data_IF_512777005807
#
_entry.id   IF_512777005807
#
_cell.length_a   1.000
_cell.length_b   1.000
_cell.length_c   1.000
_cell.angle_alpha   90.00
_cell.angle_beta   90.00
_cell.angle_gamma   90.00
#
_symmetry.space_group_name_H-M   'P 1'
#
loop_
_entity.id
_entity.type
_entity.pdbx_description
1 polymer ?
#
# COMPACT_ATOMS: atom_id res chain seq x y z
N UNK A 1 28.73 5.87 0.57
CA UNK A 1 28.86 7.10 -0.05
C UNK A 1 27.42 7.12 -0.42
N UNK A 2 27.06 8.55 0.52
CA UNK A 2 25.63 8.96 0.27
C UNK A 2 25.16 9.38 -1.28
N UNK A 3 24.40 8.54 -2.03
CA UNK A 3 23.83 9.00 -3.34
C UNK A 3 23.22 10.43 -2.96
N UNK A 4 24.08 11.37 -3.55
CA UNK A 4 24.17 12.65 -4.24
C UNK A 4 22.34 12.82 -4.72
N UNK A 5 22.21 11.98 -5.83
CA UNK A 5 21.56 11.69 -6.71
C UNK A 5 20.34 10.99 -6.79
N UNK A 6 19.24 11.35 -6.74
CA UNK A 6 17.96 10.87 -6.29
C UNK A 6 18.02 9.71 -7.25
N UNK A 7 18.32 9.54 -9.04
CA UNK A 7 17.89 8.63 -9.66
C UNK A 7 18.76 7.44 -9.01
N UNK A 8 20.09 7.66 -8.70
CA UNK A 8 20.95 6.71 -8.39
C UNK A 8 20.31 5.86 -7.18
N UNK A 9 19.34 6.65 -5.96
CA UNK A 9 18.44 6.05 -4.84
C UNK A 9 17.99 5.34 -5.60
N UNK A 10 16.74 5.92 -6.60
CA UNK A 10 16.01 4.64 -7.09
C UNK A 10 16.20 3.37 -7.56
N UNK A 11 17.28 3.57 -8.40
CA UNK A 11 17.67 2.42 -9.45
C UNK A 11 18.18 1.35 -8.00
N UNK A 12 18.79 2.11 -7.12
CA UNK A 12 19.26 1.01 -5.82
C UNK A 12 18.41 0.51 -5.30
N UNK A 13 17.12 1.19 -5.15
CA UNK A 13 15.95 0.77 -4.34
C UNK A 13 15.17 -0.46 -5.14
N UNK A 14 15.01 0.10 -6.75
CA UNK A 14 14.77 -0.66 -7.34
C UNK A 14 15.20 -2.30 -7.47
N UNK A 15 16.69 -2.21 -7.84
CA UNK A 15 17.48 -3.58 -7.79
C UNK A 15 17.05 -4.11 -6.29
N UNK A 16 17.09 -3.84 -5.42
CA UNK A 16 17.05 -4.43 -4.27
C UNK A 16 15.75 -5.17 -4.07
N UNK A 17 14.57 -3.92 -4.58
CA UNK A 17 12.95 -4.63 -4.57
C UNK A 17 13.01 -6.18 -5.36
N UNK A 18 13.79 -6.09 -6.81
CA UNK A 18 14.20 -7.01 -7.75
C UNK A 18 15.04 -8.22 -7.23
N UNK A 19 15.97 -8.04 -6.38
CA UNK A 19 16.58 -8.83 -5.98
C UNK A 19 16.10 -9.56 -4.55
N UNK A 20 15.08 -8.92 -3.65
CA UNK A 20 14.15 -9.97 -2.97
C UNK A 20 12.74 -10.41 -3.28
N UNK A 21 13.09 -10.61 -5.26
CA UNK A 21 11.90 -10.87 -5.74
C UNK A 21 10.24 -10.37 -5.95
N UNK A 22 10.27 -9.48 -5.68
CA UNK A 22 9.46 -8.19 -5.49
C UNK A 22 9.81 -8.14 -7.88
N UNK A 23 7.74 -7.94 -8.25
CA UNK A 23 7.61 -8.15 -9.36
C UNK A 23 6.78 -6.49 -9.41
N UNK A 24 6.89 -5.46 -10.69
CA UNK A 24 6.38 -4.48 -10.67
C UNK A 24 5.53 -4.28 -11.65
N UNK A 25 4.16 -4.25 -11.14
CA UNK A 25 3.14 -4.36 -11.82
C UNK A 25 1.87 -3.43 -11.93
N UNK A 26 1.42 -3.17 -12.94
CA UNK A 26 0.32 -2.29 -12.68
C UNK A 26 -1.30 -2.99 -13.01
N UNK A 27 -1.83 -2.68 -11.64
CA UNK A 27 -3.32 -3.25 -11.91
C UNK A 27 -4.00 -2.75 -12.38
N UNK A 28 -4.01 -0.96 -12.64
CA UNK A 28 -5.21 -0.90 -13.37
C UNK A 28 -4.49 0.34 -14.19
N UNK A 29 -5.23 0.56 -15.49
CA UNK A 29 -4.55 1.80 -16.26
C UNK A 29 -4.26 3.11 -15.65
N UNK A 30 -4.90 3.67 -14.47
CA UNK A 30 -4.95 4.86 -13.92
C UNK A 30 -3.78 4.82 -13.04
N UNK A 31 -3.32 3.75 -11.96
CA UNK A 31 -2.75 3.61 -11.26
C UNK A 31 -1.53 3.62 -11.61
N UNK A 32 -0.40 4.10 -10.68
CA UNK A 32 0.86 4.00 -10.71
C UNK A 32 1.18 2.39 -10.80
N UNK A 33 2.27 1.65 -11.28
CA UNK A 33 3.08 0.03 -10.99
C UNK A 33 3.24 0.11 -9.68
N UNK A 34 3.29 -0.43 -8.65
CA UNK A 34 3.39 -1.10 -7.62
C UNK A 34 4.46 -2.28 -7.55
N UNK A 35 5.19 -2.62 -6.35
CA UNK A 35 5.75 -3.51 -6.01
C UNK A 35 4.70 -5.01 -5.06
N UNK A 36 4.98 -6.01 -6.24
CA UNK A 36 4.11 -6.94 -5.31
C UNK A 36 4.94 -8.33 -5.22
N UNK A 37 5.04 -9.02 -4.18
CA UNK A 37 4.77 -10.33 -4.04
C UNK A 37 3.97 -11.08 -4.85
N UNK A 38 4.35 -12.46 -5.72
CA UNK A 38 3.28 -13.20 -6.23
C UNK A 38 2.67 -13.99 -5.30
N UNK A 39 1.15 -13.50 -5.82
CA UNK A 39 0.15 -13.91 -4.99
C UNK A 39 -1.01 -13.91 -6.10
N UNK A 40 -1.81 -15.41 -6.10
CA UNK A 40 -2.81 -15.83 -6.74
C UNK A 40 -3.96 -15.69 -5.99
N UNK A 41 -4.21 -15.02 -4.93
CA UNK A 41 -5.24 -14.64 -4.45
C UNK A 41 -6.41 -13.52 -4.61
N UNK A 42 -7.73 -13.07 -4.32
CA UNK A 42 -8.21 -11.90 -4.32
C UNK A 42 -7.87 -10.73 -3.89
N UNK A 43 -6.93 -10.91 -3.30
CA UNK A 43 -6.23 -9.70 -2.79
C UNK A 43 -5.08 -8.96 -3.17
N UNK A 44 -5.09 -8.07 -3.29
CA UNK A 44 -3.24 -7.83 -4.14
C UNK A 44 -2.50 -6.75 -3.55
N UNK A 45 -2.09 -6.80 -2.23
CA UNK A 45 -0.83 -6.22 -1.74
C UNK A 45 0.44 -5.58 -2.55
N UNK A 46 0.66 -4.27 -2.58
CA UNK A 46 1.25 -3.32 -3.63
C UNK A 46 2.22 -2.69 -2.23
N UNK A 47 3.07 -2.22 -2.68
CA UNK A 47 4.34 -1.73 -2.27
C UNK A 47 4.36 -0.61 -3.17
N UNK A 48 4.11 0.85 -2.75
CA UNK A 48 4.72 2.24 -3.30
C UNK A 48 6.26 2.80 -2.63
N UNK A 49 7.43 2.21 -3.18
CA UNK A 49 8.18 3.35 -2.84
C UNK A 49 7.93 5.44 -2.56
N UNK A 50 8.40 5.83 -1.86
CA UNK A 50 8.31 7.53 -1.37
C UNK A 50 9.57 7.58 -1.29
N UNK A 51 9.69 8.88 -2.08
CA UNK A 51 11.13 9.45 -1.55
C UNK A 51 11.02 11.25 -0.87
N UNK A 52 12.00 11.18 0.36
CA UNK A 52 11.87 12.50 0.57
C UNK A 52 13.62 12.71 0.81
N UNK A 53 13.61 13.73 0.38
CA UNK A 53 15.09 13.91 0.24
C UNK A 53 15.57 15.34 1.00
N UNK A 54 16.81 14.89 2.69
CA UNK A 54 17.02 15.43 2.97
C UNK A 54 17.96 16.03 3.05
N UNK A 55 18.52 17.11 3.28
CA UNK A 55 19.92 17.58 3.33
C UNK A 55 21.34 16.87 3.51
N UNK A 56 21.00 15.61 4.37
CA UNK A 56 21.84 15.05 4.79
C UNK A 56 21.71 13.44 4.17
N UNK A 57 20.50 13.40 3.31
CA UNK A 57 20.15 11.85 2.51
C UNK A 57 18.83 11.89 2.25
N UNK A 58 18.63 10.43 2.16
CA UNK A 58 17.15 10.32 1.33
C UNK A 58 16.69 9.05 2.75
N UNK A 59 15.41 9.29 3.00
CA UNK A 59 14.63 8.38 3.75
C UNK A 59 13.39 7.44 2.98
N UNK A 60 13.94 6.14 3.71
CA UNK A 60 13.58 5.05 2.64
C UNK A 60 12.02 4.93 3.66
N UNK A 61 10.80 5.36 2.75
CA UNK A 61 9.80 5.89 3.03
C UNK A 61 8.88 4.90 2.14
N UNK A 62 7.29 4.47 2.24
CA UNK A 62 6.60 3.78 1.02
C UNK A 62 4.91 3.76 1.89
N UNK A 63 4.39 3.34 0.68
CA UNK A 63 2.92 2.88 1.27
C UNK A 63 2.58 1.29 0.63
N UNK A 64 2.27 0.55 1.55
CA UNK A 64 1.64 -0.72 1.64
C UNK A 64 0.31 -0.27 1.60
N UNK A 65 -0.09 -0.81 -0.17
CA UNK A 65 -1.80 -0.96 -0.17
C UNK A 65 -1.86 -2.46 -0.74
N UNK A 66 -3.54 -2.44 -0.53
CA UNK A 66 -3.96 -3.85 -1.23
C UNK A 66 -5.43 -3.09 -1.85
N UNK A 67 -5.38 -4.01 -2.77
CA UNK A 67 -6.69 -3.94 -3.92
C UNK A 67 -7.73 -4.91 -3.50
N UNK A 68 -8.64 -4.89 -3.76
CA UNK A 68 -9.68 -5.96 -3.34
C UNK A 68 -10.01 -6.10 -5.37
N UNK A 69 -9.52 -7.04 -5.38
CA UNK A 69 -10.16 -7.46 -7.13
C UNK A 69 -11.61 -7.79 -7.81
N UNK A 70 -12.43 -8.25 -6.19
CA UNK A 70 -14.14 -8.29 -6.66
C UNK A 70 -14.74 -6.83 -6.30
N UNK A 71 -14.24 -6.44 -5.02
CA UNK A 71 -14.54 -5.04 -5.51
C UNK A 71 -14.58 -3.71 -6.17
N UNK A 72 -12.87 -3.94 -6.79
CA UNK A 72 -12.97 -3.72 -8.03
C UNK A 72 -13.60 -3.31 -9.06
N UNK A 73 -14.08 -4.76 -9.42
CA UNK A 73 -15.23 -5.12 -10.81
C UNK A 73 -16.18 -4.17 -10.34
N UNK A 74 -17.29 -4.71 -9.55
CA UNK A 74 -17.78 -4.10 -9.08
C UNK A 74 -18.18 -2.50 -8.59
N UNK A 75 -16.91 -2.09 -8.53
CA UNK A 75 -16.94 -0.43 -8.59
C UNK A 75 -16.66 0.25 -9.91
N UNK A 76 -16.25 -0.63 -10.56
CA UNK A 76 -16.19 -0.52 -12.36
C UNK A 76 -17.38 -0.39 -13.41
N UNK A 77 -18.16 -1.86 -12.58
CA UNK A 77 -19.28 -1.88 -13.37
C UNK A 77 -20.75 -0.65 -12.99
N UNK A 78 -19.98 -0.14 -12.02
CA UNK A 78 -21.80 0.69 -10.87
C UNK A 78 -20.89 2.27 -11.15
N UNK A 79 -20.30 2.31 -11.04
CA UNK A 79 -19.44 3.81 -10.92
C UNK A 79 -18.48 4.37 -12.18
N UNK A 80 -19.02 5.61 -12.32
CA UNK A 80 -17.16 6.11 -13.36
C UNK A 80 -16.23 6.29 -12.57
N UNK A 81 -14.94 6.15 -13.24
CA UNK A 81 -13.58 6.26 -12.11
C UNK A 81 -13.78 7.63 -11.35
N UNK A 82 -14.11 8.81 -11.67
CA UNK A 82 -14.49 9.96 -11.31
C UNK A 82 -14.87 9.81 -10.07
N UNK A 83 -15.87 8.87 -9.92
CA UNK A 83 -16.99 8.90 -9.13
C UNK A 83 -17.27 7.74 -7.81
N UNK A 84 -15.27 6.93 -7.85
CA UNK A 84 -15.32 5.57 -7.20
C UNK A 84 -14.96 6.58 -5.44
N UNK A 85 -15.08 7.42 -5.25
CA UNK A 85 -14.61 8.21 -4.35
C UNK A 85 -13.32 7.48 -2.96
N UNK A 86 -13.72 7.39 -2.37
CA UNK A 86 -12.07 6.84 -1.50
C UNK A 86 -11.47 6.01 -2.17
N UNK A 87 -12.22 4.70 -2.95
CA UNK A 87 -12.12 3.65 -3.44
C UNK A 87 -10.98 4.45 -5.21
N UNK A 88 -10.67 5.51 -5.43
CA UNK A 88 -10.43 5.83 -6.46
C UNK A 88 -8.69 4.75 -7.23
N UNK A 89 -8.35 5.10 -5.70
CA UNK A 89 -6.59 4.49 -6.10
C UNK A 89 -6.70 3.27 -6.13
N UNK A 90 -7.14 2.73 -4.41
CA UNK A 90 -6.82 1.24 -4.07
C UNK A 90 -8.14 1.44 -3.03
N UNK A 91 -8.17 0.04 -2.31
CA UNK A 91 -8.80 -0.05 -1.23
C UNK A 91 -8.22 0.58 0.11
N UNK A 92 -7.57 0.41 0.56
CA UNK A 92 -7.07 0.72 1.83
C UNK A 92 -5.26 0.98 1.94
N UNK A 93 -4.84 2.14 2.37
CA UNK A 93 -3.02 2.11 1.79
C UNK A 93 -2.77 2.41 3.44
N UNK A 94 -1.31 2.31 4.12
CA UNK A 94 -0.56 2.52 5.17
C UNK A 94 0.81 2.90 4.85
N UNK A 95 1.05 3.89 5.48
CA UNK A 95 2.59 4.46 5.18
C UNK A 95 3.35 4.22 6.18
N UNK A 96 4.66 3.66 5.71
CA UNK A 96 5.83 2.98 6.19
C UNK A 96 6.70 3.79 6.34
N UNK A 97 6.93 4.69 7.51
CA UNK A 97 8.68 5.43 7.43
C UNK A 97 9.34 4.52 8.67
N UNK A 98 10.46 5.15 8.37
CA UNK A 98 11.31 4.29 9.38
C UNK A 98 12.61 5.51 9.85
N UNK A 99 11.74 6.62 9.59
CA UNK A 99 12.34 7.75 10.17
C UNK A 99 13.09 8.10 11.00
N UNK A 100 12.71 7.66 12.05
CA UNK A 100 13.86 7.68 13.15
C UNK A 100 14.89 7.02 13.66
N UNK A 101 15.14 5.61 13.13
CA UNK A 101 16.30 5.22 12.89
C UNK A 101 17.22 5.44 11.91
N UNK A 102 16.57 5.95 10.69
CA UNK A 102 17.65 5.92 9.52
C UNK A 102 17.36 7.78 9.58
N UNK A 103 17.62 8.68 10.48
CA UNK A 103 17.63 9.67 10.63
C UNK A 103 18.99 9.79 11.72
N UNK A 104 19.13 8.96 12.32
CA UNK A 104 20.37 9.03 12.93
C UNK A 104 21.71 8.51 11.57
N UNK A 105 21.02 7.43 11.60
CA UNK A 105 22.36 6.72 10.61
C UNK A 105 22.44 7.61 9.63
N UNK A 106 21.87 8.91 9.05
CA UNK A 106 22.20 9.12 7.61
C UNK A 106 22.67 10.74 8.37
N UNK A 107 22.64 10.77 9.61
CA UNK A 107 23.44 11.99 10.44
C UNK A 107 24.66 11.87 10.99
N UNK A 108 25.05 10.45 10.84
CA UNK A 108 26.39 10.01 11.30
C UNK A 108 26.70 9.67 10.08
N UNK A 109 26.85 9.50 8.98
CA UNK A 109 27.12 9.52 7.16
C UNK A 109 27.04 8.14 7.12
N UNK A 110 26.83 7.01 7.92
CA UNK A 110 26.72 5.74 7.28
C UNK A 110 25.85 4.95 6.43
N UNK A 111 25.71 4.20 5.50
CA UNK A 111 25.25 3.82 4.32
C UNK A 111 23.91 3.50 5.24
N UNK A 112 22.82 3.68 4.56
CA UNK A 112 21.31 3.43 5.00
C UNK A 112 21.03 1.91 3.85
N UNK A 113 20.52 0.70 5.07
CA UNK A 113 20.61 -0.40 4.86
C UNK A 113 19.43 -1.19 3.77
N UNK A 114 19.13 -0.47 2.91
CA UNK A 114 18.43 -0.45 1.55
C UNK A 114 17.82 -2.06 1.78
N UNK A 115 18.64 -2.76 1.46
CA UNK A 115 18.30 -4.51 1.44
C UNK A 115 17.37 -4.90 2.78
N UNK A 116 17.58 -4.27 3.82
CA UNK A 116 17.04 -4.84 5.39
C UNK A 116 16.10 -4.28 5.24
N UNK A 117 15.88 -2.89 4.49
CA UNK A 117 14.23 -2.14 4.36
C UNK A 117 13.42 -2.63 3.55
N UNK A 118 13.96 -3.36 2.15
CA UNK A 118 12.98 -4.21 1.37
C UNK A 118 12.95 -5.29 1.95
N UNK A 119 13.20 -6.03 2.63
CA UNK A 119 13.34 -7.27 2.93
C UNK A 119 12.03 -7.26 4.38
N UNK A 120 12.00 -6.14 5.43
CA UNK A 120 10.83 -5.68 6.07
C UNK A 120 9.57 -5.43 5.31
N UNK A 121 9.51 -4.80 4.14
CA UNK A 121 8.49 -4.38 3.27
C UNK A 121 8.03 -5.85 2.71
N UNK A 122 9.28 -6.38 2.35
CA UNK A 122 8.72 -7.92 1.82
C UNK A 122 7.97 -8.81 2.47
N UNK A 123 8.81 -9.26 3.81
CA UNK A 123 7.58 -10.05 4.87
C UNK A 123 6.08 -9.12 5.24
N UNK A 124 6.11 -8.23 5.52
CA UNK A 124 4.66 -7.66 5.63
C UNK A 124 4.24 -7.77 4.46
N UNK A 125 4.34 -7.72 3.34
CA UNK A 125 3.41 -7.78 2.17
C UNK A 125 3.07 -9.19 2.24
N UNK A 126 3.82 -10.48 2.20
CA UNK A 126 3.95 -11.74 2.55
C UNK A 126 2.91 -12.03 3.58
N UNK A 127 2.28 -11.25 4.52
CA UNK A 127 1.54 -11.49 5.76
C UNK A 127 0.00 -11.26 5.82
N UNK A 128 -0.09 -10.70 4.39
CA UNK A 128 -1.54 -10.07 4.35
C UNK A 128 -2.47 -10.68 3.73
N UNK A 129 -3.38 -11.23 4.22
CA UNK A 129 -4.36 -12.54 3.64
C UNK A 129 -4.36 -11.91 1.91
N UNK A 130 -4.59 -13.20 1.59
CA UNK A 130 -5.00 -13.30 -0.09
C UNK A 130 -6.16 -13.34 0.01
N UNK A 131 -6.90 -14.19 0.76
CA UNK A 131 -8.68 -14.31 0.54
C UNK A 131 -9.36 -13.31 1.40
N UNK A 132 -10.42 -13.03 0.57
CA UNK A 132 -11.74 -11.61 1.63
C UNK A 132 -11.61 -12.36 2.50
N UNK A 133 -12.11 -13.59 2.64
CA UNK A 133 -12.73 -14.04 4.32
C UNK A 133 -11.30 -13.98 5.57
N UNK A 134 -10.64 -14.11 5.08
CA UNK A 134 -9.22 -14.38 6.02
C UNK A 134 -8.91 -12.37 6.62
N UNK A 135 -9.38 -11.86 5.51
CA UNK A 135 -9.14 -10.43 5.61
C UNK A 135 -10.00 -10.06 6.44
N UNK A 136 -11.06 -10.01 6.68
CA UNK A 136 -12.16 -9.36 7.11
C UNK A 136 -12.56 -9.98 8.39
N UNK A 137 -11.52 -11.41 8.61
CA UNK A 137 -11.52 -12.40 10.26
C UNK A 137 -10.51 -11.23 10.75
N UNK A 138 -9.15 -10.95 9.87
CA UNK A 138 -8.25 -10.27 10.22
C UNK A 138 -8.34 -9.09 11.26
N UNK A 139 -9.25 -8.53 9.99
CA UNK A 139 -10.04 -6.91 10.49
C UNK A 139 -10.57 -7.17 11.88
N UNK A 140 -11.69 -8.07 12.23
CA UNK A 140 -12.04 -8.04 13.08
C UNK A 140 -11.53 -8.59 14.51
N UNK A 141 -10.43 -9.53 14.58
CA UNK A 141 -9.61 -9.37 15.54
C UNK A 141 -8.80 -8.67 15.73
N UNK A 142 -8.72 -7.42 14.89
CA UNK A 142 -7.45 -6.12 14.93
C UNK A 142 -6.25 -7.16 15.15
N UNK A 143 -6.02 -7.78 13.99
CA UNK A 143 -4.60 -8.52 14.05
C UNK A 143 -3.64 -7.64 13.69
N UNK A 144 -2.51 -8.32 14.39
CA UNK A 144 -1.00 -6.95 13.89
C UNK A 144 -0.42 -7.49 12.49
N UNK A 145 -0.73 -8.07 11.89
CA UNK A 145 -0.56 -8.66 10.53
C UNK A 145 -1.14 -7.36 9.31
N UNK A 146 -2.22 -6.67 9.74
CA UNK A 146 -3.07 -5.66 9.17
C UNK A 146 -3.32 -4.60 9.89
N UNK A 147 -2.47 -4.35 10.85
CA UNK A 147 -2.94 -3.27 11.60
C UNK A 147 -2.56 -1.99 11.07
N UNK A 148 -1.46 -1.58 10.58
CA UNK A 148 -1.81 -0.32 10.14
C UNK A 148 -2.76 -0.35 8.53
N UNK A 149 -3.40 -1.12 8.17
CA UNK A 149 -4.75 -1.13 6.98
C UNK A 149 -5.51 -0.91 7.58
N UNK A 150 -5.89 -1.26 8.97
CA UNK A 150 -6.49 -1.04 10.04
C UNK A 150 -6.70 -0.05 10.46
N UNK A 151 -6.02 1.36 10.31
CA UNK A 151 -6.10 2.35 11.04
C UNK A 151 -7.24 2.91 10.67
N UNK A 152 -7.38 3.71 11.80
CA UNK A 152 -8.64 4.83 12.27
C UNK A 152 -8.96 5.71 11.04
N UNK A 153 -7.91 6.30 10.04
CA UNK A 153 -8.22 7.12 8.75
C UNK A 153 -8.53 5.91 7.63
N UNK A 154 -8.94 5.05 7.47
CA UNK A 154 -9.10 3.73 6.75
C UNK A 154 -10.45 3.29 7.08
N UNK A 155 -10.78 3.12 8.00
CA UNK A 155 -12.30 2.59 8.69
C UNK A 155 -13.75 3.48 8.10
N UNK A 156 -13.47 4.48 7.33
CA UNK A 156 -14.63 4.34 6.69
C UNK A 156 -14.51 3.53 5.10
N UNK A 157 -13.78 2.82 4.69
CA UNK A 157 -13.72 1.79 3.45
C UNK A 157 -13.46 0.47 4.43
N UNK A 158 -13.31 -0.03 5.79
CA UNK A 158 -13.66 -0.74 6.10
C UNK A 158 -15.57 -1.22 6.39
N UNK A 159 -16.02 0.13 6.96
CA UNK A 159 -17.35 0.14 7.30
C UNK A 159 -18.43 0.27 6.28
N UNK A 160 -17.85 0.48 4.97
CA UNK A 160 -18.19 0.15 3.69
C UNK A 160 -18.12 -1.04 2.91
N UNK A 161 -16.89 -1.64 3.00
CA UNK A 161 -16.76 -3.33 2.78
C UNK A 161 -17.03 -4.19 3.54
N UNK A 162 -17.82 -4.25 4.62
CA UNK A 162 -18.38 -4.84 5.84
C UNK A 162 -20.09 -4.67 5.50
N UNK A 163 -20.34 -4.00 4.96
CA UNK A 163 -21.95 -3.38 4.72
C UNK A 163 -22.18 -4.04 3.12
N UNK A 164 -21.33 -4.03 2.50
CA UNK A 164 -21.34 -4.50 1.06
C UNK A 164 -21.05 -5.64 0.82
N UNK A 165 -20.19 -6.64 1.27
CA UNK A 165 -19.96 -7.73 1.82
C UNK A 165 -22.08 -9.15 1.83
N UNK A 166 -22.59 -8.31 2.27
CA UNK A 166 -23.59 -9.08 1.98
C UNK A 166 -24.65 -8.73 0.91
N UNK A 167 -24.68 -7.76 -0.14
CA UNK A 167 -25.39 -7.24 -0.24
C UNK A 167 -24.69 -6.51 -1.65
N UNK A 168 -23.76 -7.21 -2.30
CA UNK A 168 -22.83 -7.69 -3.33
C UNK A 168 -23.23 -6.82 -4.54
N UNK A 169 -24.75 -7.33 -4.84
CA UNK A 169 -25.40 -7.00 -5.86
C UNK A 169 -26.18 -5.53 -6.13
N UNK A 170 -26.27 -5.02 -5.16
CA UNK A 170 -27.22 -4.14 -4.85
C UNK A 170 -25.84 -2.41 -5.16
N UNK A 171 -26.44 -1.42 -5.89
CA UNK A 171 -25.90 -0.09 -5.68
C UNK A 171 -26.03 0.57 -3.92
N UNK A 172 -24.87 0.98 -3.79
CA UNK A 172 -24.61 1.37 -2.11
C UNK A 172 -24.25 3.18 -2.58
N UNK A 173 -24.04 4.12 -1.87
CA UNK A 173 -23.25 5.25 -1.76
C UNK A 173 -22.24 5.00 -1.37
N UNK A 174 -21.04 5.74 -1.91
CA UNK A 174 -19.65 4.98 -1.96
C UNK A 174 -19.33 6.17 -1.21
N UNK A 175 -18.40 5.83 -0.35
CA UNK A 175 -18.10 7.20 0.45
C UNK A 175 -17.33 8.26 -0.09
N UNK A 176 -16.72 9.58 0.29
CA UNK A 176 -15.92 10.21 -0.23
C UNK A 176 -14.74 11.27 0.90
N UNK A 177 -13.76 11.23 0.63
CA UNK A 177 -12.98 11.83 1.75
C UNK A 177 -13.58 12.83 2.24
N UNK A 178 -13.18 13.60 4.08
CA UNK A 178 -13.38 14.61 4.29
C UNK A 178 -13.10 15.92 3.28
N UNK A 179 -14.38 16.83 3.66
CA UNK A 179 -14.33 18.11 2.65
C UNK A 179 -14.29 18.71 1.07
N UNK A 180 -14.71 16.74 0.26
CA UNK A 180 -14.65 16.76 -0.90
C UNK A 180 -16.22 16.07 -0.57
N UNK A 181 -17.43 16.97 -0.81
CA UNK A 181 -18.68 16.97 -1.13
C UNK A 181 -18.79 17.18 -2.78
N UNK A 182 -19.46 16.23 -3.24
CA UNK A 182 -19.97 16.31 -4.97
C UNK A 182 -20.46 17.30 -5.11
#
# INVERSE_FOLDING_TARGET
MTPNNIKEFRAGLSDALKAHGLSRRKLRPQVQPGWEVSSEGAIKPQYFPHEIRHPWGFNLTGVIAIELLELRSWLDANYPAADQGIFRSTFVGWHLGNDRDFDFLAATGEDVPIGEWVERVKVRLERIPTSLDELVQAYHLQSETIRGLASVSNQPAWDFLLDWLPKRHTSMPIPWPPGLVR
#
